data_IF_122554379254
#
_entry.id   IF_122554379254
#
_cell.length_a   1.000
_cell.length_b   1.000
_cell.length_c   1.000
_cell.angle_alpha   90.00
_cell.angle_beta   90.00
_cell.angle_gamma   90.00
#
_symmetry.space_group_name_H-M   'P 1'
#
loop_
_entity.id
_entity.type
_entity.pdbx_description
1 polymer ?
#
# COMPACT_ATOMS: atom_id res chain seq x y z
N UNK A 1 15.77 -36.98 -6.87
CA UNK A 1 15.84 -35.99 -5.63
C UNK A 1 14.44 -35.37 -5.73
N UNK A 2 13.96 -35.40 -4.49
CA UNK A 2 12.40 -34.97 -3.98
C UNK A 2 12.91 -32.89 -4.43
N UNK A 3 12.48 -32.38 -5.55
CA UNK A 3 12.42 -31.27 -4.43
C UNK A 3 11.96 -29.96 -3.86
N UNK A 4 12.48 -29.44 -2.81
CA UNK A 4 11.80 -28.47 -1.76
C UNK A 4 10.65 -28.05 -2.32
N UNK A 5 9.47 -27.56 -1.47
CA UNK A 5 8.18 -27.44 -1.57
C UNK A 5 8.25 -25.68 -0.75
N UNK A 6 8.59 -24.92 -1.67
CA UNK A 6 9.07 -23.45 -1.03
C UNK A 6 7.36 -22.63 -0.75
N UNK A 7 7.21 -22.57 0.76
CA UNK A 7 6.07 -22.17 1.25
C UNK A 7 6.05 -20.14 0.91
N UNK A 8 7.48 -19.97 1.45
CA UNK A 8 6.99 -18.14 1.14
C UNK A 8 8.96 -17.87 0.16
N UNK A 9 8.70 -17.10 -0.69
CA UNK A 9 9.90 -16.38 -1.02
C UNK A 9 9.84 -14.60 -0.66
N UNK A 10 11.09 -14.64 -0.22
CA UNK A 10 10.97 -13.27 0.15
C UNK A 10 12.51 -12.76 -0.80
N UNK A 11 12.67 -11.81 -1.90
CA UNK A 11 13.68 -11.44 -2.18
C UNK A 11 13.67 -10.00 -2.57
N UNK A 12 14.77 -8.99 -2.07
CA UNK A 12 14.80 -7.37 -1.79
C UNK A 12 16.20 -6.97 -2.33
N UNK A 13 15.88 -5.87 -3.05
CA UNK A 13 17.32 -5.27 -3.18
C UNK A 13 18.44 -6.09 -4.42
N UNK A 14 17.85 -7.02 -4.50
CA UNK A 14 18.54 -8.27 -5.62
C UNK A 14 18.43 -7.56 -7.39
N UNK A 15 19.24 -7.74 -7.77
CA UNK A 15 19.75 -8.18 -9.14
C UNK A 15 19.13 -9.89 -9.60
N UNK A 16 17.39 -9.94 -9.84
CA UNK A 16 16.86 -11.35 -9.85
C UNK A 16 16.32 -11.36 -11.27
N UNK A 17 17.42 -11.04 -12.38
CA UNK A 17 17.35 -11.33 -13.86
C UNK A 17 17.37 -12.73 -14.03
N UNK A 18 16.56 -13.22 -15.09
CA UNK A 18 16.47 -14.66 -15.36
C UNK A 18 16.63 -16.05 -13.73
N UNK A 19 16.76 -15.23 -13.02
CA UNK A 19 16.75 -16.45 -11.49
C UNK A 19 15.47 -17.08 -11.35
N UNK A 20 14.29 -16.91 -11.90
CA UNK A 20 13.69 -17.71 -11.49
C UNK A 20 13.50 -19.03 -12.60
N UNK A 21 13.81 -18.93 -13.77
CA UNK A 21 14.54 -20.44 -14.85
C UNK A 21 14.91 -21.21 -13.64
N UNK A 22 15.86 -20.55 -13.35
CA UNK A 22 16.94 -21.33 -12.40
C UNK A 22 16.53 -21.79 -10.82
N UNK A 23 16.04 -21.00 -10.27
CA UNK A 23 14.91 -21.71 -9.21
C UNK A 23 14.22 -22.47 -9.61
N UNK A 24 13.43 -22.42 -10.55
CA UNK A 24 12.03 -23.79 -10.63
C UNK A 24 12.80 -24.65 -10.76
N UNK A 25 14.08 -25.28 -11.33
CA UNK A 25 14.81 -26.44 -11.48
C UNK A 25 14.94 -26.92 -10.13
N UNK A 26 14.87 -26.68 -9.16
CA UNK A 26 15.03 -26.98 -7.86
C UNK A 26 14.26 -26.53 -6.70
N UNK A 27 13.14 -25.59 -6.92
CA UNK A 27 12.29 -25.38 -5.90
C UNK A 27 10.72 -25.94 -7.17
N UNK A 28 9.76 -26.36 -5.88
CA UNK A 28 8.26 -26.61 -6.13
C UNK A 28 7.47 -25.31 -5.64
N UNK A 29 7.41 -24.07 -7.03
CA UNK A 29 6.15 -23.18 -6.95
C UNK A 29 5.00 -23.09 -6.36
N UNK A 30 4.40 -24.33 -6.94
CA UNK A 30 2.99 -24.52 -6.82
C UNK A 30 2.72 -24.37 -5.44
N UNK A 31 3.34 -24.74 -4.34
CA UNK A 31 3.05 -24.49 -3.23
C UNK A 31 3.15 -22.99 -2.38
N UNK A 32 3.84 -22.44 -2.71
CA UNK A 32 3.91 -21.02 -2.96
C UNK A 32 2.98 -20.35 -2.36
N UNK A 33 2.69 -19.38 -0.93
CA UNK A 33 1.61 -18.96 -0.48
C UNK A 33 1.99 -17.71 -0.40
N UNK A 34 3.16 -16.72 -0.28
CA UNK A 34 3.69 -15.76 0.09
C UNK A 34 5.02 -15.29 -1.32
N UNK A 35 4.72 -14.31 -2.07
CA UNK A 35 5.56 -13.51 -2.63
C UNK A 35 5.63 -12.17 -2.13
N UNK A 36 7.26 -11.94 -2.20
CA UNK A 36 7.98 -10.65 -2.42
C UNK A 36 9.11 -10.60 -2.67
N UNK A 37 8.59 -9.50 -3.54
CA UNK A 37 9.87 -9.05 -4.66
C UNK A 37 10.18 -7.21 -4.29
N UNK A 38 10.62 -6.80 -3.43
CA UNK A 38 10.38 -5.55 -3.22
C UNK A 38 12.12 -4.61 -4.03
N UNK A 39 11.89 -3.85 -4.82
CA UNK A 39 13.43 -3.02 -5.19
C UNK A 39 14.01 -3.81 -5.59
N UNK A 40 13.81 -5.19 -6.28
CA UNK A 40 14.58 -5.79 -7.10
C UNK A 40 14.53 -5.34 -8.59
N UNK A 41 15.91 -5.45 -8.87
CA UNK A 41 15.77 -5.51 -10.39
C UNK A 41 15.39 -6.84 -11.45
N UNK A 42 14.56 -6.92 -12.22
CA UNK A 42 14.00 -8.29 -12.93
C UNK A 42 12.90 -8.40 -12.34
N UNK A 43 12.40 -8.14 -11.40
CA UNK A 43 11.10 -8.50 -10.66
C UNK A 43 9.71 -8.75 -11.45
N UNK A 44 9.52 -7.89 -12.68
CA UNK A 44 9.03 -7.99 -13.99
C UNK A 44 8.58 -9.61 -15.08
N UNK A 45 10.49 -9.35 -14.72
CA UNK A 45 10.84 -10.89 -15.71
C UNK A 45 10.40 -12.38 -14.90
N UNK A 46 10.72 -12.51 -13.51
CA UNK A 46 10.75 -12.94 -12.77
C UNK A 46 8.98 -13.70 -12.28
N UNK A 47 7.87 -12.38 -11.85
CA UNK A 47 6.66 -12.96 -12.11
C UNK A 47 6.35 -13.38 -13.11
N UNK A 48 6.70 -12.89 -14.75
CA UNK A 48 6.07 -13.32 -15.88
C UNK A 48 6.47 -14.84 -16.17
N UNK A 49 7.48 -14.72 -15.94
CA UNK A 49 8.62 -16.11 -16.13
C UNK A 49 7.57 -17.65 -15.30
N UNK A 50 7.18 -16.86 -14.21
CA UNK A 50 6.56 -17.71 -13.14
C UNK A 50 5.24 -18.16 -13.61
N UNK A 51 4.35 -17.06 -13.30
CA UNK A 51 3.21 -17.00 -14.38
C UNK A 51 2.95 -17.74 -15.67
N UNK A 52 3.86 -17.90 -16.80
CA UNK A 52 3.68 -18.64 -17.57
C UNK A 52 4.07 -19.98 -17.14
N UNK A 53 5.29 -20.57 -16.36
CA UNK A 53 5.71 -21.61 -16.36
C UNK A 53 4.72 -22.33 -15.28
N UNK A 54 3.87 -22.00 -14.75
CA UNK A 54 2.41 -22.40 -13.97
C UNK A 54 1.34 -22.41 -14.23
N UNK A 55 1.20 -21.90 -15.69
CA UNK A 55 0.10 -21.61 -16.58
C UNK A 55 -1.01 -22.96 -16.59
N UNK A 56 -0.61 -24.58 -16.03
CA UNK A 56 -0.86 -25.96 -15.80
C UNK A 56 -1.61 -25.80 -14.78
N UNK A 57 -1.06 -25.30 -14.03
CA UNK A 57 -1.33 -24.88 -12.05
C UNK A 57 -2.35 -24.02 -11.75
N UNK A 58 -2.89 -24.52 -10.38
CA UNK A 58 -2.82 -23.40 -9.86
C UNK A 58 -1.69 -23.20 -8.52
N UNK A 59 -1.53 -22.00 -8.36
CA UNK A 59 -0.84 -21.15 -7.25
C UNK A 59 -1.51 -21.40 -6.01
N UNK A 60 -0.75 -21.41 -4.65
CA UNK A 60 -1.58 -21.33 -3.61
C UNK A 60 -1.19 -19.92 -2.97
N UNK A 61 -1.13 -19.55 -3.75
CA UNK A 61 -0.40 -18.12 -3.35
C UNK A 61 -2.14 -17.09 -2.89
N UNK A 62 -1.40 -16.38 -1.57
CA UNK A 62 -2.65 -16.10 -0.87
C UNK A 62 -1.72 -14.71 -0.78
N UNK A 63 -0.55 -14.29 -0.98
CA UNK A 63 0.04 -12.50 -0.92
C UNK A 63 0.87 -12.64 -1.73
N UNK A 64 0.61 -11.69 -2.41
CA UNK A 64 1.73 -11.01 -3.20
C UNK A 64 2.08 -9.23 -3.04
N UNK A 65 3.88 -9.11 -2.64
CA UNK A 65 4.29 -7.75 -2.70
C UNK A 65 5.27 -7.94 -3.47
N UNK A 66 4.93 -6.76 -4.13
CA UNK A 66 5.97 -6.84 -5.53
C UNK A 66 6.03 -4.89 -6.14
N UNK A 67 7.44 -4.72 -6.12
CA UNK A 67 7.77 -3.31 -6.95
C UNK A 67 8.12 -3.89 -8.11
N UNK A 68 7.50 -3.37 -9.31
CA UNK A 68 7.38 -3.72 -10.70
C UNK A 68 7.40 -2.31 -11.51
N UNK A 69 7.80 -2.48 -12.99
CA UNK A 69 8.00 -2.13 -13.93
C UNK A 69 6.56 -1.58 -14.62
N UNK A 70 6.09 -2.65 -14.51
CA UNK A 70 4.51 -2.76 -15.69
C UNK A 70 3.79 -3.70 -15.03
N UNK A 71 2.82 -3.43 -14.15
CA UNK A 71 1.60 -4.32 -13.71
C UNK A 71 0.91 -5.76 -14.76
N UNK A 72 1.51 -5.72 -16.09
CA UNK A 72 1.09 -6.64 -17.33
C UNK A 72 2.09 -7.86 -16.47
N UNK A 73 3.32 -7.89 -16.40
CA UNK A 73 4.00 -8.91 -15.80
C UNK A 73 3.17 -9.92 -15.15
N UNK A 74 2.05 -9.02 -13.96
CA UNK A 74 1.26 -9.58 -12.97
C UNK A 74 -0.03 -10.90 -13.58
N UNK A 75 -0.16 -10.66 -15.04
CA UNK A 75 -1.54 -11.34 -15.23
C UNK A 75 -1.87 -12.45 -15.04
N UNK A 76 -0.65 -13.11 -15.66
CA UNK A 76 -0.77 -14.65 -15.25
C UNK A 76 -0.47 -15.36 -14.20
N UNK A 77 0.18 -14.95 -13.18
CA UNK A 77 0.11 -14.65 -11.39
C UNK A 77 -1.31 -14.66 -11.13
N UNK A 78 -1.68 -13.56 -11.05
CA UNK A 78 -2.93 -13.16 -10.56
C UNK A 78 -4.46 -13.80 -10.75
N UNK A 79 -4.47 -14.17 -12.38
CA UNK A 79 -5.42 -14.77 -12.97
C UNK A 79 -5.38 -16.70 -12.30
N UNK A 80 -4.06 -16.65 -11.69
CA UNK A 80 -3.94 -18.39 -11.36
C UNK A 80 -3.51 -18.45 -9.68
N UNK A 81 -4.09 -17.27 -9.69
CA UNK A 81 -4.28 -17.92 -7.46
C UNK A 81 -5.20 -16.72 -7.19
N UNK A 82 -6.54 -18.00 -6.90
CA UNK A 82 -7.19 -18.18 -6.50
C UNK A 82 -8.08 -17.88 -4.97
N UNK A 83 -6.95 -18.36 -4.76
CA UNK A 83 -6.69 -18.07 -2.86
C UNK A 83 -6.22 -17.01 -2.39
N UNK A 84 -6.07 -15.91 -3.79
CA UNK A 84 -5.07 -14.42 -3.01
C UNK A 84 -6.21 -13.66 -2.16
N UNK A 85 -5.44 -13.26 -0.97
CA UNK A 85 -5.75 -12.85 -0.38
C UNK A 85 -5.24 -10.76 0.13
N UNK A 86 -3.83 -10.89 -0.67
CA UNK A 86 -3.66 -9.99 -0.46
C UNK A 86 -2.52 -9.42 -1.42
N UNK A 87 -2.59 -7.59 -1.77
CA UNK A 87 -1.79 -7.58 -3.28
C UNK A 87 -1.57 -6.59 -2.72
N UNK A 88 -0.11 -6.22 -2.57
CA UNK A 88 0.75 -5.12 -2.39
C UNK A 88 1.78 -4.33 -3.83
N UNK A 89 1.25 -3.69 -4.43
CA UNK A 89 2.07 -3.39 -5.77
C UNK A 89 2.54 -1.49 -5.24
N UNK A 90 3.76 -1.32 -5.92
CA UNK A 90 4.75 -0.20 -6.05
C UNK A 90 4.97 -0.83 -7.68
N UNK A 91 4.26 0.17 -8.65
CA UNK A 91 4.36 0.19 -10.09
C UNK A 91 5.16 1.41 -10.23
N UNK A 92 5.94 1.61 -11.30
CA UNK A 92 6.00 2.86 -12.43
C UNK A 92 5.49 2.91 -13.51
N UNK A 93 4.72 2.06 -13.45
CA UNK A 93 3.82 1.67 -15.24
C UNK A 93 2.65 2.92 -14.74
N UNK A 94 2.89 3.72 -15.74
CA UNK A 94 1.14 4.62 -16.25
C UNK A 94 -0.52 4.06 -15.08
N UNK A 95 -1.15 4.71 -14.90
CA UNK A 95 -2.42 4.21 -14.53
C UNK A 95 -3.14 3.63 -15.56
N UNK A 96 -3.23 4.06 -17.21
CA UNK A 96 -3.95 3.97 -17.89
C UNK A 96 -3.35 2.04 -18.51
N UNK A 97 -2.49 1.70 -18.10
CA UNK A 97 -1.57 -0.03 -17.68
C UNK A 97 -2.85 -0.57 -16.77
N UNK A 98 -3.46 -0.26 -16.46
CA UNK A 98 -4.14 -1.03 -15.11
C UNK A 98 -5.10 -1.66 -15.48
N UNK A 99 -5.78 -1.52 -16.53
CA UNK A 99 -7.01 -2.40 -17.06
C UNK A 99 -7.16 -3.44 -16.95
N UNK A 100 -5.82 -4.64 -16.81
CA UNK A 100 -6.11 -5.91 -17.00
C UNK A 100 -5.98 -5.96 -15.35
N UNK A 101 -5.52 -5.32 -14.68
CA UNK A 101 -5.44 -5.16 -12.62
C UNK A 101 -6.73 -4.90 -12.05
N UNK A 102 -7.70 -3.76 -13.28
CA UNK A 102 -9.29 -3.78 -12.71
C UNK A 102 -9.63 -4.64 -13.09
N UNK A 103 -9.56 -5.58 -14.53
CA UNK A 103 -10.47 -6.89 -14.68
C UNK A 103 -10.27 -7.87 -13.80
N UNK A 104 -8.89 -7.91 -13.08
CA UNK A 104 -9.00 -8.95 -12.21
C UNK A 104 -9.37 -8.46 -10.50
N UNK A 105 -9.34 -7.45 -10.48
CA UNK A 105 -10.03 -6.78 -9.52
C UNK A 105 -11.45 -7.04 -9.44
N UNK A 106 -12.15 -6.82 -10.25
CA UNK A 106 -13.63 -6.57 -10.64
C UNK A 106 -14.02 -8.70 -10.80
N UNK A 107 -13.05 -9.35 -10.89
CA UNK A 107 -13.59 -10.83 -10.68
C UNK A 107 -13.29 -11.66 -9.02
N UNK A 108 -12.52 -10.98 -8.93
CA UNK A 108 -11.63 -11.54 -7.10
C UNK A 108 -11.24 -10.65 -5.95
N UNK A 109 -11.90 -9.61 -6.70
CA UNK A 109 -11.59 -8.32 -5.38
C UNK A 109 -12.00 -8.20 -3.95
N UNK A 110 -13.53 -9.57 -4.07
CA UNK A 110 -14.43 -9.90 -3.09
C UNK A 110 -13.66 -10.88 -1.91
N UNK A 111 -12.30 -11.32 -2.46
CA UNK A 111 -11.67 -12.21 -1.37
C UNK A 111 -10.29 -11.72 -0.70
N UNK A 112 -10.04 -9.86 -1.65
CA UNK A 112 -9.12 -9.28 -1.33
C UNK A 112 -9.32 -8.77 0.29
N UNK A 113 -8.81 -9.07 1.57
CA UNK A 113 -8.48 -8.50 2.51
C UNK A 113 -7.42 -7.19 2.73
N UNK A 114 -6.26 -7.30 1.93
CA UNK A 114 -5.57 -6.00 2.06
C UNK A 114 -5.34 -5.92 0.64
N UNK A 115 -5.21 -4.56 0.15
CA UNK A 115 -4.73 -4.14 -1.19
C UNK A 115 -4.07 -3.20 -0.70
N UNK A 116 -3.09 -2.62 -1.62
CA UNK A 116 -2.18 -1.60 -1.41
C UNK A 116 -1.90 -1.37 -3.19
N UNK A 117 -1.75 -0.25 -3.93
CA UNK A 117 -1.45 0.10 -5.15
C UNK A 117 -0.75 1.89 -4.47
N UNK A 118 0.67 1.78 -5.19
CA UNK A 118 1.64 2.74 -4.80
C UNK A 118 2.54 3.06 -6.16
N UNK A 119 3.01 4.72 -6.71
CA UNK A 119 3.89 4.80 -8.26
C UNK A 119 4.88 5.24 -7.43
N UNK A 120 5.61 5.09 -8.10
CA UNK A 120 7.05 5.18 -7.86
C UNK A 120 7.78 6.42 -8.26
N UNK A 121 6.97 6.63 -9.55
CA UNK A 121 8.09 7.36 -10.64
C UNK A 121 7.91 9.17 -10.21
N UNK A 122 8.64 9.84 -10.17
CA UNK A 122 9.70 10.72 -9.77
C UNK A 122 9.22 12.32 -10.89
N UNK A 123 8.68 12.00 -11.81
CA UNK A 123 8.92 12.92 -12.81
C UNK A 123 7.33 13.02 -13.24
N UNK A 124 6.47 12.80 -12.53
CA UNK A 124 5.20 12.63 -13.37
C UNK A 124 4.12 13.63 -12.15
N UNK A 125 4.04 14.98 -12.35
CA UNK A 125 3.25 15.49 -11.62
C UNK A 125 1.39 14.76 -11.70
N UNK A 126 1.23 14.08 -12.41
CA UNK A 126 -0.06 13.54 -12.52
C UNK A 126 -0.55 11.84 -11.82
N UNK A 127 0.33 11.55 -11.19
CA UNK A 127 0.25 10.25 -10.53
C UNK A 127 -0.94 10.50 -9.17
N UNK A 128 -2.32 11.14 -9.47
CA UNK A 128 -3.72 11.07 -8.71
C UNK A 128 -4.15 9.66 -8.93
N UNK A 129 -4.84 8.95 -8.13
CA UNK A 129 -5.60 8.24 -8.37
C UNK A 129 -6.47 8.26 -8.84
N UNK A 130 -7.11 7.79 -10.00
CA UNK A 130 -8.10 8.01 -10.84
C UNK A 130 -9.21 7.50 -10.27
N UNK A 131 -10.05 8.72 -10.57
CA UNK A 131 -11.84 8.15 -9.24
C UNK A 131 -12.41 7.45 -9.82
N UNK A 132 -12.72 7.01 -11.36
CA UNK A 132 -13.24 5.90 -11.81
C UNK A 132 -12.16 4.32 -11.06
N UNK A 133 -11.02 4.84 -10.93
CA UNK A 133 -10.02 3.63 -10.62
C UNK A 133 -10.77 3.26 -9.17
N UNK A 134 -10.64 4.59 -8.37
CA UNK A 134 -10.96 4.52 -7.08
C UNK A 134 -12.25 3.80 -7.07
N UNK A 135 -13.18 4.08 -7.22
CA UNK A 135 -14.41 4.16 -6.98
C UNK A 135 -14.56 2.36 -7.51
N UNK A 136 -13.70 2.06 -8.92
CA UNK A 136 -14.13 0.79 -8.90
C UNK A 136 -13.45 -0.37 -8.11
N UNK A 137 -12.24 0.26 -7.28
CA UNK A 137 -11.69 -0.44 -6.32
C UNK A 137 -12.78 -0.85 -5.13
N UNK A 138 -13.25 0.16 -4.51
CA UNK A 138 -14.00 0.20 -3.67
C UNK A 138 -15.23 -0.70 -3.44
N UNK A 139 -15.66 -0.79 -4.88
CA UNK A 139 -17.15 -1.52 -4.79
C UNK A 139 -16.58 -2.80 -4.87
N UNK A 140 -16.00 -3.17 -5.65
CA UNK A 140 -15.52 -4.86 -5.64
C UNK A 140 -15.06 -5.62 -4.46
N UNK A 141 -13.93 -4.32 -4.31
CA UNK A 141 -13.02 -5.45 -3.09
C UNK A 141 -13.73 -5.04 -1.71
N UNK A 142 -15.25 -5.74 -1.18
CA UNK A 142 -16.14 -5.44 -0.21
C UNK A 142 -15.79 -6.05 0.87
N UNK A 143 -14.79 -6.79 1.03
CA UNK A 143 -14.38 -7.83 1.88
C UNK A 143 -12.74 -6.63 2.72
N UNK A 144 -12.39 -6.28 2.18
CA UNK A 144 -11.62 -5.34 1.60
C UNK A 144 -10.96 -4.58 3.85
N UNK A 145 -10.23 -5.21 4.39
CA UNK A 145 -10.01 -4.70 6.02
C UNK A 145 -8.72 -3.26 5.82
N UNK A 146 -7.95 -3.80 5.05
CA UNK A 146 -6.60 -2.94 4.39
C UNK A 146 -6.58 -2.20 3.54
N UNK A 147 -6.82 -0.82 3.24
CA UNK A 147 -6.39 -0.38 2.10
C UNK A 147 -4.96 0.70 1.91
N UNK A 148 -4.01 0.50 0.83
CA UNK A 148 -3.44 1.78 0.77
C UNK A 148 -3.16 1.86 -0.62
N UNK A 149 -2.97 3.50 -0.83
CA UNK A 149 -2.72 4.18 -1.60
C UNK A 149 -2.05 5.28 -1.78
N UNK A 150 -1.69 6.38 -2.50
CA UNK A 150 -0.81 7.14 -2.63
C UNK A 150 -1.78 8.80 -3.00
N UNK A 151 -1.64 9.75 -2.17
CA UNK A 151 -2.36 10.70 -2.25
C UNK A 151 -1.98 11.27 -3.53
N UNK A 152 -2.71 12.18 -4.03
CA UNK A 152 -2.39 13.47 -5.01
C UNK A 152 -1.29 14.33 -4.65
N UNK A 153 -0.61 14.67 -5.32
CA UNK A 153 0.21 15.73 -4.83
C UNK A 153 0.67 16.74 -4.06
N UNK A 154 1.27 16.92 -3.24
CA UNK A 154 0.84 17.65 -2.18
C UNK A 154 1.67 18.87 -2.92
N UNK A 155 1.87 19.04 -3.84
CA UNK A 155 2.21 20.80 -4.30
C UNK A 155 1.17 21.28 -3.90
N UNK A 156 1.59 21.97 -2.19
CA UNK A 156 1.01 23.05 -2.14
C UNK A 156 1.45 23.13 -0.76
N UNK A 157 1.81 24.29 0.11
CA UNK A 157 2.20 23.92 1.87
C UNK A 157 1.19 24.13 2.71
N UNK A 158 -0.39 23.80 1.97
CA UNK A 158 -1.49 23.82 2.47
C UNK A 158 -1.68 22.21 2.54
N UNK A 159 -1.53 21.10 3.16
CA UNK A 159 -2.48 19.67 3.27
C UNK A 159 -3.97 19.85 3.55
N UNK A 160 -4.21 21.00 3.61
CA UNK A 160 -5.93 21.65 3.85
C UNK A 160 -6.40 21.43 2.48
N UNK A 161 -5.75 21.85 1.47
CA UNK A 161 -6.26 21.59 -0.38
C UNK A 161 -6.52 19.95 -0.67
N UNK A 162 -4.91 19.18 0.38
CA UNK A 162 -5.26 17.68 0.31
C UNK A 162 -6.35 17.01 0.56
N UNK A 163 -6.92 17.43 2.07
CA UNK A 163 -7.82 16.85 2.49
C UNK A 163 -9.27 17.10 1.54
N UNK A 164 -9.80 18.36 0.60
CA UNK A 164 -10.15 18.36 -0.20
C UNK A 164 -11.00 17.48 -0.87
N UNK A 165 -9.25 17.33 -1.83
CA UNK A 165 -9.40 16.74 -2.95
C UNK A 165 -9.66 15.07 -2.57
N UNK A 166 -9.06 14.87 -1.26
CA UNK A 166 -9.14 13.67 -0.89
C UNK A 166 -11.42 13.17 -0.41
N UNK A 167 -11.86 14.51 0.01
CA UNK A 167 -12.58 14.08 0.36
C UNK A 167 -13.97 14.07 -0.45
N UNK A 168 -13.56 13.90 -1.98
CA UNK A 168 -14.28 13.32 -2.88
C UNK A 168 -14.42 11.87 -2.96
N UNK A 169 -13.11 11.54 -2.51
CA UNK A 169 -13.15 9.71 -2.72
C UNK A 169 -13.99 9.05 -1.79
N UNK A 170 -14.14 9.90 -0.34
CA UNK A 170 -15.23 9.66 0.69
C UNK A 170 -16.02 8.99 0.80
N UNK A 171 -16.93 9.65 -0.25
CA UNK A 171 -18.17 8.27 -0.59
C UNK A 171 -17.80 7.30 -1.40
N UNK A 172 -17.00 6.72 -1.98
CA UNK A 172 -16.73 5.37 -2.48
C UNK A 172 -16.41 4.43 -0.92
N UNK A 173 -15.97 4.80 0.16
CA UNK A 173 -15.46 4.26 1.15
C UNK A 173 -16.99 3.25 1.97
N UNK A 174 -18.16 4.46 1.59
CA UNK A 174 -19.45 3.33 1.73
C UNK A 174 -19.35 2.09 1.18
N UNK A 175 -18.40 1.54 0.16
CA UNK A 175 -18.74 -0.12 -0.20
C UNK A 175 -17.67 -0.93 0.42
N UNK A 176 -16.86 -0.21 1.51
CA UNK A 176 -15.44 -0.67 2.01
C UNK A 176 -16.06 -1.45 3.40
N UNK A 177 -16.94 -1.65 3.72
CA UNK A 177 -17.91 -2.35 5.66
C UNK A 177 -16.87 -2.61 6.07
N UNK A 178 -16.22 -3.56 5.67
CA UNK A 178 -15.23 -4.32 6.25
C UNK A 178 -13.64 -3.42 6.63
N UNK A 179 -13.54 -2.50 5.89
CA UNK A 179 -12.57 -1.55 6.37
C UNK A 179 -11.80 -0.95 7.66
N UNK A 180 -11.02 -1.50 7.84
CA UNK A 180 -10.42 -1.06 9.27
C UNK A 180 -9.06 -0.44 9.56
N UNK A 181 -7.96 -0.13 8.46
CA UNK A 181 -6.63 0.26 7.60
C UNK A 181 -6.96 1.01 6.81
N UNK A 182 -6.43 2.25 6.69
CA UNK A 182 -6.15 3.06 5.45
C UNK A 182 -4.47 3.46 5.73
N UNK A 183 -3.66 3.65 4.28
CA UNK A 183 -2.51 3.55 4.32
C UNK A 183 -2.74 4.70 3.44
N UNK A 184 -1.58 6.30 3.59
CA UNK A 184 -1.58 6.75 3.00
C UNK A 184 -0.51 7.12 2.35
N UNK A 185 0.24 7.10 1.57
CA UNK A 185 1.29 7.18 0.87
C UNK A 185 1.91 8.77 0.56
N UNK A 186 2.56 9.69 1.01
CA UNK A 186 3.28 10.74 0.49
C UNK A 186 3.56 11.09 -1.12
N UNK A 187 2.90 11.57 -1.89
CA UNK A 187 4.04 11.72 -3.23
C UNK A 187 5.33 12.14 -2.71
N UNK A 188 5.85 11.72 -3.95
CA UNK A 188 7.53 11.94 -3.98
C UNK A 188 7.66 13.87 -3.86
N UNK A 189 8.20 14.34 -2.82
CA UNK A 189 8.79 16.14 -2.35
C UNK A 189 9.45 15.81 -4.13
N UNK A 190 9.78 15.98 -4.86
CA UNK A 190 10.71 16.27 -5.53
C UNK A 190 10.67 17.86 -6.11
N UNK A 191 11.67 18.42 -5.91
CA UNK A 191 11.80 19.93 -6.64
C UNK A 191 10.33 20.78 -6.73
N UNK A 192 10.73 21.97 -5.04
CA UNK A 192 10.09 23.19 -5.65
C UNK A 192 10.95 24.09 -4.65
N UNK A 193 11.57 23.46 -3.14
CA UNK A 193 12.61 24.38 -2.11
C UNK A 193 13.74 24.28 -2.98
N UNK A 194 13.99 25.42 -3.34
CA UNK A 194 15.58 25.95 -3.44
C UNK A 194 16.20 25.31 -1.77
N UNK A 195 17.36 25.33 -1.58
CA UNK A 195 18.25 24.41 -0.29
C UNK A 195 17.63 25.23 1.13
N UNK A 196 16.45 26.09 1.33
CA UNK A 196 16.33 26.89 2.79
C UNK A 196 14.89 27.14 3.17
N UNK A 197 14.16 26.61 2.41
CA UNK A 197 12.40 26.51 2.28
C UNK A 197 12.18 25.34 2.52
N UNK A 198 12.23 24.21 2.95
CA UNK A 198 12.11 22.86 3.46
C UNK A 198 11.15 23.17 5.05
N UNK A 199 9.97 23.22 4.72
CA UNK A 199 8.95 23.01 5.84
C UNK A 199 9.43 22.46 6.86
N UNK A 200 9.44 22.70 8.02
CA UNK A 200 10.18 22.41 9.47
C UNK A 200 9.08 21.16 9.89
N UNK A 201 9.77 19.85 9.99
CA UNK A 201 8.63 18.52 10.32
C UNK A 201 7.97 18.70 11.46
N UNK A 202 7.99 20.28 12.58
CA UNK A 202 6.92 19.92 12.95
C UNK A 202 5.46 20.84 12.25
N UNK A 203 5.85 21.76 11.31
CA UNK A 203 4.76 22.22 10.48
C UNK A 203 3.92 20.84 10.02
N UNK A 204 4.80 20.41 9.10
CA UNK A 204 4.21 19.15 8.32
C UNK A 204 3.41 17.96 9.39
N UNK A 205 3.88 17.70 10.80
CA UNK A 205 3.31 17.07 11.41
C UNK A 205 2.08 17.40 12.31
N UNK A 206 2.05 18.64 12.08
CA UNK A 206 0.53 19.38 12.85
C UNK A 206 -0.68 19.74 11.36
N UNK A 207 0.11 19.35 10.28
CA UNK A 207 -1.26 19.48 8.88
C UNK A 207 -1.52 18.04 9.03
N UNK A 208 -0.88 16.97 9.27
CA UNK A 208 -1.15 15.72 9.20
C UNK A 208 -1.76 15.59 10.00
N UNK A 209 -1.50 15.96 11.47
CA UNK A 209 -2.81 15.69 12.27
C UNK A 209 -4.39 16.55 11.76
N UNK A 210 -3.61 17.68 11.95
CA UNK A 210 -4.88 18.33 11.13
C UNK A 210 -6.32 17.43 9.93
N UNK A 211 -5.42 16.92 9.12
CA UNK A 211 -5.85 16.04 8.23
C UNK A 211 -6.78 15.22 8.47
N UNK A 212 -6.09 14.37 9.71
CA UNK A 212 -6.15 13.22 10.06
C UNK A 212 -7.67 12.87 10.97
N UNK A 213 -7.42 14.51 11.79
CA UNK A 213 -8.83 14.47 12.54
C UNK A 213 -10.01 14.87 11.45
N UNK A 214 -9.74 15.82 10.35
CA UNK A 214 -10.97 15.99 8.89
C UNK A 214 -11.28 14.47 8.40
N UNK A 215 -10.44 13.53 8.34
CA UNK A 215 -10.59 12.30 8.09
C UNK A 215 -11.87 11.54 8.43
N UNK A 216 -11.28 11.24 9.92
CA UNK A 216 -12.23 10.61 10.96
C UNK A 216 -13.40 11.03 11.37
N UNK A 217 -13.04 12.79 11.18
CA UNK A 217 -14.71 13.62 11.49
C UNK A 217 -15.70 13.16 10.62
N UNK A 218 -15.10 13.52 9.24
CA UNK A 218 -16.35 13.14 7.75
C UNK A 218 -17.05 12.38 7.57
N UNK A 219 -15.84 10.97 8.09
CA UNK A 219 -16.38 9.61 8.23
C UNK A 219 -17.23 8.79 9.20
N UNK A 220 -17.00 9.72 10.29
CA UNK A 220 -17.80 9.36 11.67
C UNK A 220 -19.30 10.01 11.18
N UNK A 221 -19.38 11.83 10.95
CA UNK A 221 -20.55 12.46 10.86
C UNK A 221 -21.59 11.82 9.07
N UNK A 222 -20.81 11.43 8.34
CA UNK A 222 -21.39 10.38 7.26
C UNK A 222 -22.05 8.87 7.40
N UNK A 223 -21.04 8.48 8.58
CA UNK A 223 -21.54 7.32 8.89
C UNK A 223 -20.92 5.98 7.99
N UNK A 224 -19.64 6.19 7.61
CA UNK A 224 -18.66 6.18 6.63
C UNK A 224 -18.28 4.81 7.27
N UNK A 225 -17.75 3.73 6.51
CA UNK A 225 -16.73 2.24 7.25
C UNK A 225 -16.81 3.04 8.62
N UNK A 226 -18.12 2.13 9.70
CA UNK A 226 -17.82 2.00 11.15
C UNK A 226 -16.98 1.28 11.32
N UNK A 227 -15.77 0.41 10.81
CA UNK A 227 -14.98 -0.11 11.49
C UNK A 227 -13.62 0.41 11.59
N UNK A 228 -13.80 1.39 10.52
CA UNK A 228 -12.28 1.94 10.36
C UNK A 228 -11.91 2.72 11.48
N UNK A 229 -11.05 2.24 12.35
CA UNK A 229 -10.11 2.75 13.15
C UNK A 229 -8.39 3.16 12.56
N UNK A 230 -8.44 3.21 11.78
CA UNK A 230 -6.29 3.39 11.80
C UNK A 230 -6.42 3.75 10.43
N UNK A 231 -5.74 5.03 10.76
CA UNK A 231 -4.94 6.10 9.58
C UNK A 231 -3.47 6.25 9.61
N UNK A 232 -2.80 5.44 8.77
CA UNK A 232 -1.29 5.86 8.44
C UNK A 232 -0.81 6.36 7.29
N UNK A 233 -0.24 7.32 7.30
CA UNK A 233 0.80 8.24 6.61
C UNK A 233 2.49 7.37 6.64
N UNK A 234 2.30 7.15 4.89
CA UNK A 234 3.84 6.32 5.11
C UNK A 234 5.23 7.24 5.08
N UNK A 235 6.24 6.86 5.26
CA UNK A 235 7.59 7.62 4.83
C UNK A 235 7.62 8.40 3.94
N UNK A 236 8.21 9.15 3.86
CA UNK A 236 8.72 9.93 2.72
C UNK A 236 10.51 9.94 3.37
N UNK A 237 11.50 9.48 2.11
CA UNK A 237 12.64 9.36 2.07
C UNK A 237 13.55 9.75 0.95
N UNK A 238 14.26 10.76 0.83
CA UNK A 238 14.90 10.78 -0.84
C UNK A 238 15.93 10.55 -0.62
N UNK A 239 16.45 9.48 -0.78
CA UNK A 239 17.82 9.44 -1.26
C UNK A 239 18.64 10.11 -1.93
N UNK A 240 18.73 11.30 -3.09
CA UNK A 240 19.12 11.81 -3.97
C UNK A 240 19.98 13.05 -3.55
N UNK A 241 19.26 13.29 -1.77
CA UNK A 241 20.18 14.72 -1.11
C UNK A 241 21.58 14.17 -0.48
N UNK A 242 22.32 13.60 -0.92
CA UNK A 242 23.46 13.06 -0.48
C UNK A 242 24.64 14.49 -0.07
N UNK A 243 23.70 15.39 -0.54
CA UNK A 243 24.37 17.14 0.11
C UNK A 243 23.74 17.73 0.71
N UNK A 244 23.74 17.50 2.00
CA UNK A 244 23.30 18.77 3.24
C UNK A 244 21.67 18.76 2.82
N UNK A 245 21.05 17.93 3.64
CA UNK A 245 19.52 18.64 3.77
C UNK A 245 18.26 17.21 3.49
N UNK A 246 18.75 15.74 4.06
CA UNK A 246 18.36 14.51 4.31
C UNK A 246 16.53 14.97 4.73
N UNK A 247 15.68 15.34 3.81
CA UNK A 247 14.37 15.18 4.07
C UNK A 247 13.86 13.97 4.51
N UNK A 248 13.42 13.42 6.01
CA UNK A 248 13.09 11.85 6.60
C UNK A 248 11.77 12.51 6.93
N UNK A 249 10.35 12.47 6.40
CA UNK A 249 9.25 12.05 6.95
C UNK A 249 9.03 11.23 7.85
N UNK A 250 8.92 10.60 9.20
CA UNK A 250 8.93 9.67 9.89
C UNK A 250 7.21 9.27 9.28
N UNK A 251 7.12 8.03 9.60
CA UNK A 251 5.51 7.81 9.53
C UNK A 251 4.56 8.03 10.73
N UNK A 252 3.66 8.47 10.61
CA UNK A 252 2.50 8.96 11.09
C UNK A 252 1.33 7.97 11.38
N UNK A 253 1.10 7.18 12.22
CA UNK A 253 -0.18 6.60 13.03
C UNK A 253 -0.77 7.29 13.83
N UNK A 254 -2.43 7.05 13.53
CA UNK A 254 -3.39 7.59 14.13
C UNK A 254 -4.74 6.14 14.25
N UNK A 255 -4.69 6.53 15.43
CA UNK A 255 -6.20 5.86 16.29
C UNK A 255 -7.59 6.53 15.97
N UNK A 256 -8.43 5.97 15.75
CA UNK A 256 -9.53 7.13 15.82
C UNK A 256 -10.28 6.99 17.44
N UNK A 257 -10.35 8.03 17.66
CA UNK A 257 -10.79 8.43 18.91
C UNK A 257 -11.99 9.07 19.21
N UNK A 258 -12.63 9.56 20.01
CA UNK A 258 -13.51 9.98 20.16
C UNK A 258 -13.26 11.57 21.55
N UNK A 259 -13.12 12.71 21.42
CA UNK A 259 -13.49 13.94 22.49
C UNK A 259 -14.97 14.52 22.44
N UNK A 260 -15.11 15.28 23.51
CA UNK A 260 -16.80 16.31 23.60
C UNK A 260 -15.36 17.43 23.33
N UNK A 261 -16.16 18.36 22.02
CA UNK A 261 -16.25 19.73 21.64
C UNK A 261 -16.47 20.79 22.86
N UNK A 262 -16.11 21.86 22.74
CA UNK A 262 -16.72 22.86 23.95
C UNK A 262 -18.29 23.12 23.92
N UNK A 263 -19.50 22.74 23.43
CA UNK A 263 -20.39 22.45 23.09
C UNK A 263 -20.85 21.36 23.61
N UNK A 264 -19.93 20.29 24.04
CA UNK A 264 -20.30 18.83 24.99
C UNK A 264 -20.72 17.70 23.42
N UNK A 265 -20.56 18.22 22.45
CA UNK A 265 -21.16 17.10 20.86
C UNK A 265 -19.80 16.14 20.98
N UNK A 266 -20.07 14.89 20.94
CA UNK A 266 -18.90 13.98 21.16
C UNK A 266 -18.66 14.22 19.14
N UNK A 267 -16.94 14.25 18.79
CA UNK A 267 -16.58 14.44 17.85
C UNK A 267 -15.44 12.93 17.80
N UNK A 268 -15.28 12.51 16.24
CA UNK A 268 -13.90 11.62 16.94
C UNK A 268 -12.71 12.52 16.49
N UNK A 269 -11.60 11.65 16.62
CA UNK A 269 -10.10 12.87 16.50
C UNK A 269 -9.58 11.33 16.11
N UNK A 270 -7.86 11.88 15.52
CA UNK A 270 -7.35 11.17 15.36
C UNK A 270 -6.02 11.57 16.84
N UNK A 271 -6.03 9.97 16.78
CA UNK A 271 -5.10 10.13 18.17
C UNK A 271 -4.05 9.17 17.86
N UNK A 272 -2.48 10.44 18.03
CA UNK A 272 -1.11 9.39 17.47
C UNK A 272 -0.83 8.39 17.94
N UNK A 273 -0.29 7.39 17.49
CA UNK A 273 0.30 6.25 18.16
C UNK A 273 1.22 5.66 17.56
N UNK A 274 2.01 4.97 18.27
CA UNK A 274 3.52 4.70 17.89
C UNK A 274 3.30 3.29 17.13
N UNK A 275 3.89 3.08 15.77
CA UNK A 275 4.03 1.84 14.87
C UNK A 275 3.62 0.76 15.79
N UNK A 276 4.56 0.48 16.49
CA UNK A 276 4.64 -0.54 17.46
C UNK A 276 3.39 -1.10 17.88
N UNK A 277 2.84 -0.09 18.12
CA UNK A 277 1.05 -0.12 19.63
C UNK A 277 -0.31 -0.90 18.60
N UNK A 278 0.30 -0.50 16.98
CA UNK A 278 -0.97 -0.75 16.08
C UNK A 278 -0.88 -2.45 16.15
N UNK A 279 0.44 -2.63 15.84
CA UNK A 279 0.48 -4.60 15.86
C UNK A 279 -0.27 -5.33 17.12
N UNK A 280 -0.18 -4.40 18.29
CA UNK A 280 -1.07 -5.04 19.66
C UNK A 280 -2.65 -4.96 19.11
N UNK A 281 -3.30 -3.68 18.25
CA UNK A 281 -4.41 -3.64 18.51
C UNK A 281 -5.03 -4.62 17.21
N UNK A 282 -4.59 -4.80 16.17
CA UNK A 282 -4.17 -5.93 15.11
C UNK A 282 -2.89 -6.53 14.57
N UNK A 283 -2.94 -7.79 14.91
CA UNK A 283 -1.90 -8.60 14.66
C UNK A 283 -2.05 -8.60 13.03
N UNK A 284 -2.70 -8.50 12.04
CA UNK A 284 -3.32 -8.74 10.86
C UNK A 284 -2.65 -7.68 9.88
N UNK A 285 -2.20 -6.81 10.21
CA UNK A 285 -1.80 -5.43 9.53
C UNK A 285 -0.99 -5.67 8.94
N UNK A 286 -1.03 -5.98 7.89
CA UNK A 286 0.24 -6.72 6.71
C UNK A 286 0.87 -5.46 6.28
N UNK A 287 -0.01 -3.88 5.88
CA UNK A 287 -0.33 -3.51 5.46
C UNK A 287 0.97 -2.47 5.89
N UNK A 288 1.27 -2.13 7.53
CA UNK A 288 2.30 -1.73 8.00
C UNK A 288 3.68 -1.81 7.52
N UNK A 289 3.64 -2.96 7.33
CA UNK A 289 5.13 -3.69 6.74
C UNK A 289 5.89 -3.01 5.14
N UNK A 290 4.31 -3.02 4.32
CA UNK A 290 4.59 -2.46 3.09
C UNK A 290 4.81 -0.63 3.06
N UNK A 291 5.66 -0.72 3.27
CA UNK A 291 5.68 0.97 2.59
C UNK A 291 7.24 1.15 1.74
N UNK A 292 7.07 1.26 0.35
CA UNK A 292 8.31 1.40 -0.58
C UNK A 292 8.87 2.48 -0.30
N UNK A 293 8.70 3.30 -0.18
CA UNK A 293 9.56 4.62 0.41
C UNK A 293 10.87 4.45 1.78
N UNK A 294 10.49 3.59 2.20
CA UNK A 294 10.82 2.84 3.37
C UNK A 294 12.33 1.85 3.41
N UNK A 295 13.23 1.94 3.68
CA UNK A 295 13.76 0.54 3.69
C UNK A 295 13.21 -0.10 4.68
N UNK A 296 12.75 -1.07 4.63
CA UNK A 296 11.54 -1.75 5.40
C UNK A 296 11.89 -1.91 6.39
N UNK A 297 11.64 -1.55 7.43
CA UNK A 297 11.95 -2.08 8.94
C UNK A 297 12.24 -3.47 9.64
N UNK A 298 12.53 -3.95 8.91
CA UNK A 298 12.48 -5.60 9.24
C UNK A 298 11.36 -5.93 10.69
N UNK A 299 9.86 -6.16 10.11
CA UNK A 299 9.36 -7.58 10.34
C UNK A 299 10.31 -8.45 9.35
N UNK A 300 11.15 -9.57 10.43
CA UNK A 300 12.01 -10.36 9.79
C UNK A 300 10.80 -11.25 8.75
N UNK A 301 11.24 -11.59 7.68
CA UNK A 301 10.61 -12.91 6.76
C UNK A 301 10.19 -13.45 7.74
N UNK A 302 8.62 -14.01 7.62
CA UNK A 302 8.49 -15.86 8.14
C UNK A 302 7.75 -15.60 9.59
N UNK A 303 7.80 -14.13 10.12
CA UNK A 303 6.41 -13.99 11.18
C UNK A 303 5.18 -13.71 10.86
N UNK A 304 4.82 -13.52 9.35
CA UNK A 304 3.71 -13.30 9.18
C UNK A 304 2.72 -13.97 9.31
N UNK A 305 2.83 -15.31 9.65
CA UNK A 305 1.66 -15.94 10.23
C UNK A 305 2.38 -17.45 11.07
N UNK A 306 2.34 -17.03 12.22
CA UNK A 306 2.46 -18.35 13.16
C UNK A 306 0.85 -18.85 14.05
N UNK A 307 0.48 -18.69 13.30
CA UNK A 307 -0.62 -19.50 13.55
C UNK A 307 -1.75 -20.92 12.47
N UNK A 308 -0.72 -22.13 13.32
CA UNK A 308 -1.95 -23.36 12.89
C UNK A 308 -3.26 -23.03 12.91
#
# INVERSE_FOLDING_TARGET
>A
MRRPKLKQLSLRNLCIDRLYGRLSQVVVFECLTVLTLCGCTGSDQFLAEMGLALLPAQFSLRQIVASVESVACLRHVIRRSPALTALHLSATSPIADFSFLVEAIEHQGNKLRSLSLHHTEKESDEFTMDEDLFRTLCWHCRNLRQFGFQISDVNDVELGDTFHTMSEHLPSFRHLPELRTVHLRYPIMVHHYGSSDLPQNRTISWHIQKFANAFFQSLDEDGLCPKLNILIFGTYHDPLDQVDGQVHMPRHCFVKGYQNDAFGRRIAVAVHTLPYMLRELDSSMDIIDFDPGCEWVGARPGRIYDRS
#
